data_IF_296025037131
#
_entry.id   IF_296025037131
#
_cell.length_a   1.000
_cell.length_b   1.000
_cell.length_c   1.000
_cell.angle_alpha   90.00
_cell.angle_beta   90.00
_cell.angle_gamma   90.00
#
_symmetry.space_group_name_H-M   'P 1'
#
loop_
_entity.id
_entity.type
_entity.pdbx_description
1 polymer ?
#
# COMPACT_ATOMS: atom_id res chain seq x y z
N UNK A 1 -49.21 31.44 -48.66
CA UNK A 1 -49.62 30.99 -47.11
C UNK A 1 -48.98 29.47 -47.23
N UNK A 2 -47.59 29.86 -46.39
CA UNK A 2 -46.54 28.01 -46.68
C UNK A 2 -46.89 28.08 -45.00
N UNK A 3 -47.58 26.36 -45.64
CA UNK A 3 -47.67 25.44 -43.91
C UNK A 3 -46.64 24.68 -44.41
N UNK A 4 -45.37 24.72 -43.77
CA UNK A 4 -44.24 23.53 -43.82
C UNK A 4 -44.61 22.41 -42.84
N UNK A 5 -44.57 21.58 -43.29
CA UNK A 5 -44.69 20.27 -42.43
C UNK A 5 -43.61 19.54 -41.33
N UNK A 6 -43.54 19.92 -39.81
CA UNK A 6 -43.54 19.68 -38.78
C UNK A 6 -42.54 18.34 -39.17
N UNK A 7 -41.28 18.51 -39.46
CA UNK A 7 -40.17 17.50 -39.65
C UNK A 7 -40.03 16.86 -38.13
N UNK A 8 -40.72 15.60 -37.70
CA UNK A 8 -40.50 14.78 -36.29
C UNK A 8 -38.72 14.56 -36.57
N UNK A 9 -38.27 15.64 -36.10
CA UNK A 9 -36.43 15.76 -35.19
C UNK A 9 -36.83 14.39 -34.27
N UNK A 10 -37.14 13.21 -34.44
CA UNK A 10 -36.80 12.25 -33.67
C UNK A 10 -35.13 12.42 -33.34
N UNK A 11 -34.74 11.90 -31.76
CA UNK A 11 -33.28 11.93 -31.89
C UNK A 11 -32.98 10.23 -32.18
N UNK A 12 -32.49 9.65 -32.99
CA UNK A 12 -32.48 8.59 -33.83
C UNK A 12 -31.31 7.91 -32.75
N UNK A 13 -30.48 8.27 -32.19
CA UNK A 13 -29.63 7.85 -31.16
C UNK A 13 -30.15 7.29 -30.19
N UNK A 14 -31.59 7.89 -29.80
CA UNK A 14 -32.35 7.51 -28.83
C UNK A 14 -33.20 5.89 -29.00
N UNK A 15 -33.79 5.79 -30.44
CA UNK A 15 -34.38 4.66 -31.26
C UNK A 15 -33.43 3.70 -31.29
N UNK A 16 -32.47 3.95 -31.40
CA UNK A 16 -31.61 2.47 -31.08
C UNK A 16 -31.19 2.12 -30.17
N UNK A 17 -31.51 3.09 -28.57
CA UNK A 17 -31.14 2.04 -27.47
C UNK A 17 -31.70 1.02 -26.56
N UNK A 18 -31.72 -0.05 -27.40
CA UNK A 18 -32.60 -1.10 -26.24
C UNK A 18 -32.17 -1.20 -24.87
N UNK A 19 -33.50 -1.06 -24.23
CA UNK A 19 -33.65 -1.76 -23.17
C UNK A 19 -32.23 -2.93 -22.45
N UNK A 20 -32.15 -3.85 -23.37
CA UNK A 20 -31.60 -4.93 -23.40
C UNK A 20 -29.70 -3.87 -23.28
N UNK A 21 -29.81 -3.59 -24.26
CA UNK A 21 -28.20 -3.00 -24.22
C UNK A 21 -27.72 -1.73 -23.48
N UNK A 22 -28.69 -1.37 -23.13
CA UNK A 22 -28.22 -0.52 -21.31
C UNK A 22 -28.16 -1.19 -20.43
N UNK A 23 -29.25 -2.20 -20.14
CA UNK A 23 -28.88 -3.28 -18.80
C UNK A 23 -27.71 -4.04 -18.75
N UNK A 24 -26.99 -4.53 -20.01
CA UNK A 24 -25.63 -5.25 -20.35
C UNK A 24 -24.44 -4.09 -20.03
N UNK A 25 -24.91 -2.90 -20.81
CA UNK A 25 -23.32 -1.94 -20.05
C UNK A 25 -23.66 -1.73 -18.65
N UNK A 26 -24.87 -1.35 -18.13
CA UNK A 26 -25.07 -1.44 -17.10
C UNK A 26 -24.24 -2.11 -15.63
N UNK A 27 -24.63 -3.40 -15.91
CA UNK A 27 -24.15 -4.90 -15.22
C UNK A 27 -22.79 -4.76 -15.64
N UNK A 28 -22.44 -4.25 -16.81
CA UNK A 28 -20.69 -4.39 -17.14
C UNK A 28 -19.96 -3.20 -16.11
N UNK A 29 -20.26 -2.28 -16.19
CA UNK A 29 -20.03 -1.16 -15.51
C UNK A 29 -20.09 -1.32 -13.92
N UNK A 30 -21.16 -2.04 -13.51
CA UNK A 30 -21.06 -2.25 -12.18
C UNK A 30 -20.47 -3.80 -11.60
N UNK A 31 -20.08 -4.71 -12.53
CA UNK A 31 -19.10 -5.46 -12.39
C UNK A 31 -17.50 -5.06 -12.73
N UNK A 32 -17.11 -4.35 -13.44
CA UNK A 32 -15.64 -3.37 -13.37
C UNK A 32 -15.91 -2.77 -12.04
N UNK A 33 -16.69 -2.20 -11.00
CA UNK A 33 -16.60 -1.32 -10.34
C UNK A 33 -16.59 -2.36 -8.92
N UNK A 34 -16.96 -3.47 -8.73
CA UNK A 34 -16.80 -4.75 -7.72
C UNK A 34 -15.18 -5.32 -7.97
N UNK A 35 -15.33 -5.28 -9.51
CA UNK A 35 -13.37 -5.90 -9.67
C UNK A 35 -12.48 -5.08 -9.44
N UNK A 36 -12.65 -4.17 -9.51
CA UNK A 36 -11.62 -3.13 -8.75
C UNK A 36 -11.37 -2.28 -7.65
N UNK A 37 -12.86 -2.86 -6.95
CA UNK A 37 -12.74 -2.56 -5.04
C UNK A 37 -12.41 -3.75 -4.60
N UNK A 38 -12.25 -5.25 -5.22
CA UNK A 38 -11.78 -6.46 -4.87
C UNK A 38 -10.30 -6.53 -4.62
N UNK A 39 -9.63 -5.70 -6.50
CA UNK A 39 -8.28 -6.11 -6.31
C UNK A 39 -8.20 -4.73 -5.27
N UNK A 40 -8.64 -3.22 -5.17
CA UNK A 40 -8.02 -2.34 -4.41
C UNK A 40 -7.92 -2.87 -3.18
N UNK A 41 -9.14 -3.60 -2.48
CA UNK A 41 -8.69 -3.92 -1.01
C UNK A 41 -7.60 -5.20 -0.94
N UNK A 42 -7.69 -5.90 -1.61
CA UNK A 42 -6.74 -7.13 -1.59
C UNK A 42 -5.43 -6.73 -1.96
N UNK A 43 -4.84 -5.56 -2.47
CA UNK A 43 -3.84 -5.61 -3.69
C UNK A 43 -2.86 -3.84 -2.59
N UNK A 44 -3.91 -3.38 -2.66
CA UNK A 44 -3.57 -1.75 -1.87
C UNK A 44 -3.77 -1.53 -1.01
N UNK A 45 -4.78 -1.69 -0.39
CA UNK A 45 -5.21 -1.98 1.19
C UNK A 45 -4.41 -3.03 2.15
N UNK A 46 -4.48 -3.93 1.36
CA UNK A 46 -3.99 -5.53 2.04
C UNK A 46 -2.83 -5.11 2.54
N UNK A 47 -1.68 -4.72 0.97
CA UNK A 47 -0.26 -4.15 1.49
C UNK A 47 0.35 -3.09 2.14
N UNK A 48 -0.80 -2.65 2.48
CA UNK A 48 -0.40 -0.98 3.51
C UNK A 48 0.48 -1.45 4.67
N UNK A 49 0.03 -2.07 5.62
CA UNK A 49 1.39 -2.64 6.38
C UNK A 49 2.71 -2.87 5.80
N UNK A 50 2.55 -3.38 4.99
CA UNK A 50 3.89 -4.20 4.57
C UNK A 50 4.76 -2.63 3.81
N UNK A 51 4.17 -1.86 3.38
CA UNK A 51 4.54 -0.50 2.81
C UNK A 51 4.76 0.36 4.20
N UNK A 52 4.32 0.18 5.21
CA UNK A 52 4.49 1.12 6.37
C UNK A 52 5.67 0.54 6.70
N UNK A 53 6.15 -0.37 7.14
CA UNK A 53 7.42 -0.97 7.23
C UNK A 53 8.28 -0.43 6.24
N UNK A 54 8.42 -0.67 5.38
CA UNK A 54 9.14 -0.21 4.08
C UNK A 54 9.37 0.96 3.87
N UNK A 55 8.51 2.22 3.86
CA UNK A 55 8.35 3.45 3.85
C UNK A 55 8.64 4.53 5.17
N UNK A 56 9.51 3.63 6.20
CA UNK A 56 9.21 4.25 7.42
C UNK A 56 10.88 5.66 7.07
N UNK A 57 11.26 5.25 6.20
CA UNK A 57 12.45 6.03 5.92
C UNK A 57 12.74 6.63 4.47
N UNK A 58 11.77 6.62 4.18
CA UNK A 58 11.52 7.65 2.81
C UNK A 58 10.32 7.95 2.04
N UNK A 59 9.34 8.33 3.24
CA UNK A 59 8.14 9.49 2.77
C UNK A 59 8.16 10.54 2.51
N UNK A 60 8.44 11.07 1.53
CA UNK A 60 8.36 12.40 0.87
C UNK A 60 6.75 12.21 0.78
N UNK A 61 5.94 13.22 1.76
CA UNK A 61 4.96 14.14 1.29
C UNK A 61 5.16 15.30 0.91
N UNK A 62 4.23 15.45 0.16
CA UNK A 62 3.96 17.08 -0.78
C UNK A 62 2.91 17.86 -0.40
N UNK A 63 3.03 18.93 -0.79
CA UNK A 63 1.95 19.78 -0.54
C UNK A 63 0.69 19.24 -1.87
N UNK A 64 -0.22 19.35 -1.76
CA UNK A 64 -0.88 18.77 -2.53
C UNK A 64 -1.72 17.30 -2.95
N UNK A 65 -0.66 16.16 -2.12
CA UNK A 65 -1.00 14.76 -2.04
C UNK A 65 -2.67 14.38 -1.90
N UNK A 66 -2.88 13.50 -2.07
CA UNK A 66 -4.83 12.83 -1.59
C UNK A 66 -3.72 11.75 -0.92
N UNK A 67 -4.23 11.83 0.61
CA UNK A 67 -3.77 10.75 1.58
C UNK A 67 -5.33 10.01 1.67
N UNK A 68 -5.00 8.83 2.70
CA UNK A 68 -5.89 8.01 3.20
C UNK A 68 -5.75 8.55 4.48
N UNK A 69 -6.46 8.73 5.38
CA UNK A 69 -6.06 8.94 6.82
C UNK A 69 -6.66 7.35 8.05
N UNK A 70 -5.77 6.92 8.14
CA UNK A 70 -5.60 5.89 9.33
C UNK A 70 -6.47 6.07 10.65
N UNK A 71 -7.76 5.58 10.76
CA UNK A 71 -8.40 5.94 11.96
C UNK A 71 -9.16 4.34 12.74
N UNK A 72 -8.64 3.66 13.65
CA UNK A 72 -8.38 2.53 14.73
C UNK A 72 -10.31 2.20 14.68
N UNK A 73 -10.64 2.91 14.56
CA UNK A 73 -12.38 3.09 14.84
C UNK A 73 -13.10 2.89 13.86
N UNK A 74 -12.64 2.44 12.12
CA UNK A 74 -12.96 2.48 11.32
C UNK A 74 -12.49 1.45 10.60
N UNK A 75 -13.20 0.60 9.59
CA UNK A 75 -12.44 -0.19 8.47
C UNK A 75 -11.77 0.16 7.25
N UNK A 76 -10.67 -0.14 7.14
CA UNK A 76 -9.70 0.44 6.55
C UNK A 76 -10.36 0.82 5.06
N UNK A 77 -11.41 0.39 4.44
CA UNK A 77 -12.36 0.34 3.29
C UNK A 77 -13.48 2.16 3.69
N UNK A 78 -12.97 2.53 4.81
CA UNK A 78 -13.90 3.66 5.33
C UNK A 78 -12.82 4.67 6.12
N UNK A 79 -11.77 4.43 5.70
CA UNK A 79 -10.64 5.72 5.75
C UNK A 79 -10.93 6.84 4.81
N UNK A 80 -10.90 7.72 5.26
CA UNK A 80 -11.35 9.23 4.86
C UNK A 80 -9.79 9.39 3.86
N UNK A 81 -10.35 9.91 2.85
CA UNK A 81 -8.99 10.49 1.92
C UNK A 81 -9.04 12.09 1.83
N UNK A 82 -7.96 12.57 2.04
CA UNK A 82 -7.87 14.01 1.95
C UNK A 82 -7.15 14.46 1.64
N UNK A 83 -6.34 15.97 1.07
CA UNK A 83 -5.81 16.69 0.50
C UNK A 83 -4.53 17.29 1.66
N UNK A 84 -3.27 17.33 1.51
CA UNK A 84 -2.59 17.69 1.99
C UNK A 84 -2.58 19.21 1.88
N UNK A 85 -2.25 20.25 3.12
CA UNK A 85 -2.37 21.57 2.19
C UNK A 85 -1.14 21.97 3.10
N UNK A 86 -0.19 21.53 4.30
CA UNK A 86 1.07 22.00 5.03
C UNK A 86 1.48 21.00 5.17
N UNK A 87 3.06 21.01 5.59
CA UNK A 87 3.61 19.89 6.43
C UNK A 87 4.54 20.42 7.27
N UNK A 88 4.94 19.78 8.28
CA UNK A 88 5.70 20.24 9.39
C UNK A 88 6.76 19.32 9.58
N UNK A 89 7.97 20.44 9.30
CA UNK A 89 9.35 19.44 9.44
C UNK A 89 9.60 20.08 10.83
N UNK A 90 10.74 18.66 11.44
CA UNK A 90 11.63 18.52 12.48
C UNK A 90 12.85 19.38 12.44
N UNK A 91 13.63 19.65 13.08
CA UNK A 91 14.96 20.48 13.13
C UNK A 91 15.68 19.33 12.34
N UNK A 92 15.33 17.86 12.58
CA UNK A 92 15.63 16.92 11.57
C UNK A 92 15.91 16.77 10.32
N UNK A 93 14.61 17.94 9.44
CA UNK A 93 14.33 17.89 8.33
C UNK A 93 13.56 16.85 8.15
N UNK A 94 12.73 15.97 8.81
CA UNK A 94 12.00 15.01 8.96
C UNK A 94 11.07 15.73 8.63
N UNK A 95 9.77 15.60 8.04
CA UNK A 95 7.77 15.31 8.26
C UNK A 95 7.44 14.67 9.52
N UNK A 96 7.16 15.07 10.36
CA UNK A 96 6.14 14.63 11.44
C UNK A 96 4.85 14.63 11.39
N UNK A 97 4.39 15.88 11.23
CA UNK A 97 3.20 16.19 10.63
C UNK A 97 2.52 16.91 10.09
N UNK A 98 1.31 16.69 9.79
CA UNK A 98 0.67 17.07 8.36
C UNK A 98 -0.68 17.80 8.41
N UNK A 99 -0.84 19.05 7.94
CA UNK A 99 -2.38 19.08 8.08
C UNK A 99 -3.04 19.29 6.50
N UNK A 100 -4.49 18.38 6.86
CA UNK A 100 -5.19 18.32 6.21
C UNK A 100 -6.62 19.00 5.45
N UNK A 101 -6.78 18.86 4.65
CA UNK A 101 -8.15 19.76 4.44
C UNK A 101 -9.71 18.73 4.11
N UNK A 102 -9.95 18.98 5.51
CA UNK A 102 -11.57 18.08 5.79
C UNK A 102 -12.29 19.05 5.20
N UNK A 103 -13.75 18.54 5.11
CA UNK A 103 -14.74 19.30 4.67
C UNK A 103 -15.68 20.32 5.60
N UNK A 104 -15.05 20.21 6.96
CA UNK A 104 -15.79 20.84 8.15
C UNK A 104 -14.30 21.72 8.56
N UNK A 105 -13.27 21.53 7.85
CA UNK A 105 -12.28 22.56 8.70
C UNK A 105 -10.77 21.54 8.21
N UNK A 106 -9.95 21.76 9.45
CA UNK A 106 -8.58 21.57 9.37
C UNK A 106 -8.18 20.31 10.19
N UNK A 107 -7.31 19.20 9.63
CA UNK A 107 -7.12 18.61 10.74
C UNK A 107 -5.42 18.13 10.83
N UNK A 108 -4.81 17.89 11.85
CA UNK A 108 -3.63 17.22 11.71
C UNK A 108 -3.25 16.25 12.35
N UNK A 109 -2.37 15.25 11.53
CA UNK A 109 -2.26 13.81 11.83
C UNK A 109 -0.55 13.76 11.65
N UNK A 110 -0.46 13.06 12.12
CA UNK A 110 0.98 12.31 11.89
C UNK A 110 1.43 11.42 10.78
N UNK A 111 2.42 11.60 10.28
CA UNK A 111 2.82 10.92 9.10
C UNK A 111 2.76 9.51 8.92
N UNK A 112 2.50 9.28 9.59
CA UNK A 112 2.98 7.62 10.05
C UNK A 112 1.27 7.00 10.14
N UNK A 113 0.57 7.63 10.36
CA UNK A 113 -1.08 7.74 10.35
C UNK A 113 -1.46 7.73 9.25
N UNK A 114 -0.72 8.52 7.78
CA UNK A 114 -1.27 8.71 6.65
C UNK A 114 -0.65 7.84 5.63
N UNK A 115 -1.32 7.44 4.79
CA UNK A 115 -1.07 6.48 3.18
C UNK A 115 -1.24 7.19 1.83
N UNK A 116 -0.38 7.46 1.30
CA UNK A 116 -0.30 7.79 0.04
C UNK A 116 -1.25 7.02 -1.30
N UNK A 117 -2.26 8.16 -1.66
CA UNK A 117 -3.23 7.02 -2.98
C UNK A 117 -2.45 6.83 -4.48
N UNK A 118 -1.72 8.43 -4.59
CA UNK A 118 -1.21 7.97 -5.84
C UNK A 118 0.12 8.33 -5.73
N UNK A 119 0.83 7.05 -6.64
CA UNK A 119 2.28 6.53 -6.93
C UNK A 119 2.76 8.46 -7.82
N UNK A 120 3.93 8.62 -7.03
CA UNK A 120 4.71 9.92 -7.31
C UNK A 120 5.95 8.74 -8.26
N UNK A 121 6.02 9.33 -9.16
CA UNK A 121 7.39 8.70 -10.15
C UNK A 121 8.46 8.19 -9.32
N UNK A 122 9.24 8.92 -8.24
CA UNK A 122 10.03 8.54 -7.46
C UNK A 122 9.72 6.85 -6.62
N UNK A 123 8.34 6.97 -6.20
CA UNK A 123 7.65 5.50 -6.01
C UNK A 123 7.87 4.26 -6.97
N UNK A 124 7.39 5.26 -8.24
CA UNK A 124 7.07 3.98 -9.08
C UNK A 124 8.64 3.46 -9.57
N UNK A 125 9.76 4.51 -9.76
CA UNK A 125 11.22 3.50 -9.49
C UNK A 125 11.25 2.53 -8.63
N UNK A 126 11.12 3.13 -7.51
CA UNK A 126 11.32 2.22 -6.17
C UNK A 126 10.66 1.05 -6.23
N UNK A 127 9.71 0.78 -6.90
CA UNK A 127 8.75 -0.54 -6.65
C UNK A 127 9.00 -1.56 -7.69
N UNK A 128 9.87 -0.80 -9.14
CA UNK A 128 9.91 -1.44 -10.50
C UNK A 128 11.71 -1.82 -9.73
N UNK A 129 12.27 -1.90 -8.82
CA UNK A 129 13.87 -2.13 -8.90
C UNK A 129 13.71 -3.58 -7.95
N UNK A 130 12.37 -3.71 -7.21
CA UNK A 130 12.06 -4.39 -6.45
C UNK A 130 11.22 -5.95 -6.65
N UNK A 131 10.66 -5.76 -8.03
CA UNK A 131 9.71 -6.58 -8.76
C UNK A 131 10.42 -7.52 -9.51
N UNK A 132 12.52 -7.49 -9.91
CA UNK A 132 12.76 -8.91 -10.35
C UNK A 132 12.70 -9.90 -9.62
N UNK A 133 12.32 -10.87 -9.90
CA UNK A 133 12.56 -12.36 -8.93
C UNK A 133 13.56 -12.61 -8.86
N UNK A 134 14.62 -12.58 -8.01
CA UNK A 134 16.24 -13.08 -7.55
C UNK A 134 15.59 -14.57 -8.53
N UNK A 135 16.13 -14.92 -9.80
CA UNK A 135 16.64 -16.33 -10.62
C UNK A 135 18.28 -16.50 -8.94
N UNK A 136 17.33 -17.68 -8.62
CA UNK A 136 18.34 -18.52 -7.80
C UNK A 136 19.42 -19.11 -8.81
N UNK A 137 20.07 -18.70 -9.38
CA UNK A 137 21.34 -19.71 -9.97
C UNK A 137 21.77 -20.43 -8.65
N UNK A 138 21.39 -21.61 -8.83
CA UNK A 138 22.27 -22.25 -7.60
C UNK A 138 23.33 -23.43 -8.30
N UNK A 139 24.63 -22.31 -7.78
CA UNK A 139 25.75 -23.08 -7.86
C UNK A 139 26.26 -24.00 -7.03
N UNK A 140 26.19 -25.58 -6.96
CA UNK A 140 27.01 -26.43 -6.52
C UNK A 140 27.85 -26.54 -5.99
N UNK A 141 28.91 -25.44 -6.02
CA UNK A 141 30.21 -25.48 -5.42
C UNK A 141 29.88 -24.97 -4.24
N UNK A 142 28.81 -23.89 -3.60
CA UNK A 142 28.60 -23.66 -2.50
C UNK A 142 28.31 -24.32 -1.03
N UNK A 143 27.78 -25.31 -1.78
CA UNK A 143 27.27 -26.27 -0.65
C UNK A 143 28.30 -27.10 0.27
N UNK A 144 28.91 -27.40 -0.83
CA UNK A 144 30.24 -28.46 -0.27
C UNK A 144 31.47 -27.46 0.59
N UNK A 145 31.64 -26.40 0.49
CA UNK A 145 32.35 -25.94 1.26
C UNK A 145 31.37 -25.38 2.55
N UNK A 146 30.73 -25.49 2.79
CA UNK A 146 29.65 -24.84 3.98
C UNK A 146 29.47 -26.32 4.71
N UNK A 147 29.91 -27.27 4.00
CA UNK A 147 29.83 -28.82 4.93
C UNK A 147 31.19 -29.25 5.60
N UNK A 148 32.13 -28.42 5.18
CA UNK A 148 33.47 -28.83 5.72
C UNK A 148 33.65 -27.72 7.27
N UNK A 149 32.98 -26.69 7.18
CA UNK A 149 33.17 -25.38 7.91
C UNK A 149 32.54 -25.94 9.15
N UNK A 150 31.50 -26.14 9.39
CA UNK A 150 30.66 -26.91 10.59
C UNK A 150 31.01 -28.35 12.00
N UNK A 151 32.38 -28.53 11.15
CA UNK A 151 32.89 -29.51 12.59
C UNK A 151 33.86 -28.70 13.48
N UNK A 152 34.24 -27.65 13.46
CA UNK A 152 35.20 -26.87 14.24
C UNK A 152 34.87 -26.15 15.15
N UNK A 153 33.84 -25.60 15.50
CA UNK A 153 33.28 -24.91 16.36
C UNK A 153 32.56 -25.92 18.23
N UNK A 154 33.12 -25.67 19.19
CA UNK A 154 32.94 -26.18 20.76
C UNK A 154 31.72 -25.23 21.17
N UNK A 155 30.57 -26.52 21.24
CA UNK A 155 29.43 -25.97 22.02
C UNK A 155 29.45 -25.86 23.46
N UNK A 156 29.56 -24.44 23.50
CA UNK A 156 28.98 -23.56 25.19
C UNK A 156 27.54 -23.82 25.66
N UNK A 157 27.19 -24.49 26.70
CA UNK A 157 25.68 -24.82 26.51
C UNK A 157 25.01 -23.16 27.21
N UNK A 158 24.05 -22.87 26.17
CA UNK A 158 23.11 -21.55 26.36
C UNK A 158 22.18 -22.02 26.74
N UNK A 159 21.18 -20.89 27.42
CA UNK A 159 19.52 -20.96 28.00
C UNK A 159 18.83 -20.91 26.33
N UNK A 160 17.49 -21.01 26.37
CA UNK A 160 16.56 -20.85 24.96
C UNK A 160 16.46 -19.87 24.75
N UNK A 161 16.87 -18.60 25.80
CA UNK A 161 16.88 -17.30 25.51
C UNK A 161 18.49 -16.50 25.21
N UNK A 162 19.71 -17.44 24.86
CA UNK A 162 20.94 -16.83 24.42
C UNK A 162 21.64 -16.57 25.35
N UNK A 163 21.36 -17.02 27.11
CA UNK A 163 22.13 -16.32 27.93
C UNK A 163 23.08 -17.52 28.48
N UNK A 164 24.23 -17.57 28.28
CA UNK A 164 25.34 -18.14 29.01
C UNK A 164 24.84 -18.89 30.28
N UNK A 165 24.82 -19.98 30.51
CA UNK A 165 24.98 -20.57 31.54
C UNK A 165 26.03 -20.53 32.27
N UNK A 166 26.41 -19.92 33.61
CA UNK A 166 27.72 -20.06 34.61
C UNK A 166 27.59 -21.37 35.47
N UNK A 167 28.09 -22.91 34.90
CA UNK A 167 28.27 -23.78 35.70
C UNK A 167 28.82 -23.39 37.42
N UNK A 168 27.95 -24.21 38.08
CA UNK A 168 27.97 -24.05 39.92
C UNK A 168 28.79 -25.48 39.63
N UNK A 169 29.80 -25.48 40.94
CA UNK A 169 30.49 -26.54 41.07
C UNK A 169 30.07 -27.07 42.31
N UNK A 170 29.39 -28.31 42.21
CA UNK A 170 28.75 -29.04 43.59
C UNK A 170 30.12 -29.50 44.16
N UNK A 171 30.27 -28.60 45.21
CA UNK A 171 31.25 -29.50 46.66
C UNK A 171 30.45 -31.12 47.10
N UNK A 172 30.60 -31.68 46.55
CA UNK A 172 30.54 -33.17 47.00
C UNK A 172 31.38 -33.51 48.55
N UNK A 173 31.26 -33.98 50.00
CA UNK A 173 31.17 -34.62 50.78
C UNK A 173 32.32 -35.71 50.61
#
# INVERSE_FOLDING_TARGET
MFLQEVKEAGIPDLDFLDSKSLNKRYAYRQRLRQDLRKRFRSEYLGQLRQYEKKMRNSKSHEIGDVVLIFSDNTKRLDWSSRKVIELFMSPDQNIRLVKLKTKNGEVLRPVLRLHPLEVTEHERVMCQKYDKPETFTYDETSELERYFVDKTESYEPTSRYGRKLKQVETLVL
#
